data_IF_436379324769
#
_entry.id   IF_436379324769
#
_cell.length_a   1.000
_cell.length_b   1.000
_cell.length_c   1.000
_cell.angle_alpha   90.00
_cell.angle_beta   90.00
_cell.angle_gamma   90.00
#
_symmetry.space_group_name_H-M   'P 1'
#
loop_
_entity.id
_entity.type
_entity.pdbx_description
1 polymer ?
#
# COMPACT_ATOMS: atom_id res chain seq x y z
N UNK A 1 12.01 -16.71 -79.86
CA UNK A 1 12.20 -15.57 -81.35
C UNK A 1 11.87 -16.06 -82.03
N UNK A 2 11.77 -16.98 -82.95
CA UNK A 2 11.40 -17.07 -84.10
C UNK A 2 9.76 -16.53 -84.38
N UNK A 3 8.96 -16.55 -83.30
CA UNK A 3 7.64 -16.10 -83.31
C UNK A 3 6.90 -14.75 -83.29
N UNK A 4 8.32 -13.79 -83.22
CA UNK A 4 8.23 -12.58 -83.01
C UNK A 4 8.28 -12.14 -84.35
N UNK A 5 8.68 -12.64 -85.00
CA UNK A 5 9.80 -12.40 -86.66
C UNK A 5 8.46 -12.54 -87.72
N UNK A 6 7.85 -13.69 -87.50
CA UNK A 6 6.26 -13.65 -88.36
C UNK A 6 5.38 -13.10 -88.18
N UNK A 7 5.08 -12.56 -86.74
CA UNK A 7 3.88 -11.16 -86.50
C UNK A 7 3.32 -9.72 -87.86
N UNK A 8 2.45 -9.44 -87.81
CA UNK A 8 2.20 -8.56 -88.66
C UNK A 8 2.28 -7.25 -87.44
N UNK A 9 3.21 -5.96 -87.76
CA UNK A 9 3.71 -5.13 -87.16
C UNK A 9 2.92 -4.43 -86.08
N UNK A 10 1.91 -4.60 -86.40
CA UNK A 10 0.68 -4.13 -85.52
C UNK A 10 0.72 -4.90 -83.86
N UNK A 11 0.74 -6.34 -83.98
CA UNK A 11 0.67 -7.03 -83.19
C UNK A 11 2.06 -7.04 -82.63
N UNK A 12 3.45 -6.48 -83.07
CA UNK A 12 4.64 -6.56 -82.35
C UNK A 12 4.51 -4.99 -81.56
N UNK A 13 3.87 -4.18 -81.90
CA UNK A 13 4.06 -2.96 -80.89
C UNK A 13 3.18 -3.27 -80.17
N UNK A 14 1.60 -3.50 -80.07
CA UNK A 14 1.36 -4.37 -78.83
C UNK A 14 1.71 -5.19 -77.68
N UNK A 15 2.32 -5.79 -78.12
CA UNK A 15 3.21 -6.86 -77.78
C UNK A 15 4.06 -6.15 -76.58
N UNK A 16 5.38 -5.10 -76.98
CA UNK A 16 6.29 -4.09 -76.82
C UNK A 16 5.58 -3.78 -75.69
N UNK A 17 4.05 -2.86 -75.80
CA UNK A 17 3.86 -2.01 -74.91
C UNK A 17 3.23 -2.71 -73.53
N UNK A 18 2.18 -3.82 -74.00
CA UNK A 18 2.24 -5.15 -72.79
C UNK A 18 3.67 -5.23 -71.96
N UNK A 19 4.81 -5.41 -72.16
CA UNK A 19 6.06 -5.97 -71.62
C UNK A 19 6.04 -4.99 -70.94
N UNK A 20 6.28 -3.45 -72.05
CA UNK A 20 6.88 -2.19 -70.61
C UNK A 20 5.97 -1.97 -69.99
N UNK A 21 4.11 -2.33 -69.75
CA UNK A 21 3.35 -1.70 -68.73
C UNK A 21 3.80 -2.98 -67.80
N UNK A 22 4.18 -4.33 -68.04
CA UNK A 22 4.43 -5.14 -66.85
C UNK A 22 5.34 -5.16 -66.11
N UNK A 23 6.73 -4.46 -67.23
CA UNK A 23 7.94 -4.30 -66.67
C UNK A 23 7.19 -3.30 -65.51
N UNK A 24 6.80 -2.25 -65.66
CA UNK A 24 6.62 -1.12 -64.83
C UNK A 24 6.14 -1.33 -63.29
N UNK A 25 4.98 -2.21 -64.12
CA UNK A 25 3.81 -2.97 -63.02
C UNK A 25 4.79 -3.19 -61.89
N UNK A 26 5.89 -4.38 -62.51
CA UNK A 26 6.30 -5.06 -61.25
C UNK A 26 8.00 -4.32 -60.45
N UNK A 27 8.09 -3.44 -61.00
CA UNK A 27 9.16 -2.26 -60.51
C UNK A 27 8.28 -1.71 -59.11
N UNK A 28 6.57 -0.92 -59.77
CA UNK A 28 6.23 -0.52 -58.46
C UNK A 28 5.45 -1.59 -57.62
N UNK A 29 5.20 -3.02 -57.89
CA UNK A 29 4.64 -3.60 -56.74
C UNK A 29 6.56 -4.09 -55.83
N UNK A 30 7.11 -4.06 -56.37
CA UNK A 30 8.65 -4.35 -55.78
C UNK A 30 9.22 -3.46 -54.84
N UNK A 31 8.84 -2.18 -55.44
CA UNK A 31 9.30 -0.90 -54.34
C UNK A 31 8.35 -0.74 -53.31
N UNK A 32 7.16 -0.76 -53.46
CA UNK A 32 5.73 -0.90 -52.76
C UNK A 32 6.02 -1.48 -51.24
N UNK A 33 6.49 -2.79 -51.61
CA UNK A 33 6.67 -3.83 -50.88
C UNK A 33 7.76 -3.47 -49.72
N UNK A 34 8.99 -3.14 -50.26
CA UNK A 34 9.86 -2.67 -49.83
C UNK A 34 9.95 -1.60 -48.64
N UNK A 35 9.64 -0.31 -49.49
CA UNK A 35 8.42 0.57 -48.51
C UNK A 35 8.36 0.13 -47.66
N UNK A 36 6.75 -0.49 -47.63
CA UNK A 36 5.93 -1.21 -47.15
C UNK A 36 6.31 -1.99 -45.62
N UNK A 37 7.14 -2.89 -45.75
CA UNK A 37 8.01 -3.45 -44.94
C UNK A 37 9.43 -2.71 -43.65
N UNK A 38 9.26 -1.44 -44.65
CA UNK A 38 10.53 -0.25 -43.65
C UNK A 38 9.53 0.10 -42.60
N UNK A 39 8.86 0.86 -43.03
CA UNK A 39 7.76 1.49 -42.67
C UNK A 39 6.85 0.34 -41.39
N UNK A 40 6.55 -0.39 -41.72
CA UNK A 40 5.95 -1.87 -40.58
C UNK A 40 6.97 -1.88 -39.62
N UNK A 41 8.35 -2.14 -39.64
CA UNK A 41 9.24 -1.93 -38.89
C UNK A 41 9.16 -0.96 -38.03
N UNK A 42 9.34 0.09 -38.44
CA UNK A 42 9.35 1.76 -37.61
C UNK A 42 8.38 1.47 -37.13
N UNK A 43 6.76 1.25 -37.25
CA UNK A 43 5.78 1.18 -36.43
C UNK A 43 5.79 0.20 -35.20
N UNK A 44 6.29 -0.73 -35.71
CA UNK A 44 6.12 -1.66 -34.53
C UNK A 44 7.81 -1.25 -33.36
N UNK A 45 9.03 -1.28 -33.60
CA UNK A 45 9.46 -0.13 -32.86
C UNK A 45 8.99 0.57 -31.97
N UNK A 46 8.41 1.74 -32.27
CA UNK A 46 8.23 3.40 -32.05
C UNK A 46 6.49 2.33 -31.59
N UNK A 47 5.26 1.93 -31.39
CA UNK A 47 4.77 1.10 -30.37
C UNK A 47 5.36 0.04 -29.44
N UNK A 48 6.40 -0.29 -29.52
CA UNK A 48 6.77 -1.20 -28.98
C UNK A 48 7.22 -0.07 -27.37
N UNK A 49 8.13 0.70 -28.17
CA UNK A 49 9.31 2.07 -27.00
C UNK A 49 7.67 2.76 -26.60
N UNK A 50 6.91 2.87 -26.91
CA UNK A 50 5.78 3.48 -26.31
C UNK A 50 5.11 2.77 -25.47
N UNK A 51 4.63 1.61 -25.63
CA UNK A 51 4.12 0.66 -24.66
C UNK A 51 5.01 0.46 -23.61
N UNK A 52 6.88 0.24 -23.45
CA UNK A 52 7.42 0.08 -22.76
C UNK A 52 7.36 1.36 -21.98
N UNK A 53 7.64 2.73 -22.94
CA UNK A 53 7.15 3.90 -22.11
C UNK A 53 6.01 4.18 -20.66
N UNK A 54 5.38 3.44 -21.37
CA UNK A 54 3.91 3.38 -20.59
C UNK A 54 3.79 2.71 -19.13
N UNK A 55 4.48 0.92 -19.59
CA UNK A 55 4.50 0.06 -18.52
C UNK A 55 5.58 0.86 -17.32
N UNK A 56 7.08 1.19 -18.18
CA UNK A 56 7.60 1.94 -16.65
C UNK A 56 6.53 3.13 -16.08
N UNK A 57 6.64 4.24 -17.18
CA UNK A 57 5.75 5.05 -16.19
C UNK A 57 4.83 4.31 -14.76
N UNK A 58 3.86 4.00 -15.38
CA UNK A 58 3.25 2.92 -14.58
C UNK A 58 4.00 2.28 -13.24
N UNK A 59 5.06 1.44 -13.41
CA UNK A 59 5.62 0.91 -12.60
C UNK A 59 6.02 2.26 -11.70
N UNK A 60 6.59 3.44 -12.19
CA UNK A 60 7.20 4.45 -11.44
C UNK A 60 5.83 4.96 -10.66
N UNK A 61 4.89 5.28 -11.01
CA UNK A 61 3.44 5.95 -10.12
C UNK A 61 3.04 4.71 -9.12
N UNK A 62 3.19 3.20 -9.54
CA UNK A 62 2.93 2.23 -8.28
C UNK A 62 4.17 2.77 -6.95
N UNK A 63 5.04 2.83 -7.32
CA UNK A 63 6.34 2.89 -6.58
C UNK A 63 6.23 4.61 -6.13
N UNK A 64 6.13 5.07 -6.47
CA UNK A 64 5.65 6.97 -5.84
C UNK A 64 4.64 6.44 -4.93
N UNK A 65 3.51 6.43 -5.41
CA UNK A 65 2.01 6.11 -4.18
C UNK A 65 2.49 5.16 -3.08
N UNK A 66 3.18 4.01 -3.08
CA UNK A 66 3.60 3.55 -1.71
C UNK A 66 4.62 4.51 -1.39
N UNK A 67 5.50 4.72 -1.58
CA UNK A 67 6.44 5.97 -1.02
C UNK A 67 5.96 6.74 -0.07
N UNK A 68 4.99 7.74 -1.04
CA UNK A 68 4.21 8.68 -0.46
C UNK A 68 2.98 8.07 0.82
N UNK A 69 2.68 7.04 0.36
CA UNK A 69 1.59 6.63 1.42
C UNK A 69 2.48 6.00 2.83
N UNK A 70 3.81 5.65 2.89
CA UNK A 70 4.53 5.02 4.35
C UNK A 70 4.71 6.55 4.54
N UNK A 71 5.48 7.74 3.85
CA UNK A 71 6.13 9.04 4.00
C UNK A 71 4.76 9.39 4.78
N UNK A 72 3.77 9.34 4.07
CA UNK A 72 2.40 10.13 4.95
C UNK A 72 2.39 9.74 6.23
N UNK A 73 1.79 8.42 6.30
CA UNK A 73 1.45 7.67 7.22
C UNK A 73 2.88 7.71 9.01
N UNK A 74 4.37 8.09 8.15
CA UNK A 74 5.33 8.55 9.00
C UNK A 74 5.35 9.53 9.58
N UNK A 75 4.93 10.71 8.80
CA UNK A 75 4.60 12.16 9.44
C UNK A 75 3.63 12.34 10.13
N UNK A 76 2.08 11.37 9.94
CA UNK A 76 1.40 11.52 10.45
C UNK A 76 1.73 10.79 12.28
N UNK A 77 2.53 9.81 12.40
CA UNK A 77 2.85 9.04 13.58
C UNK A 77 3.35 10.18 14.45
N UNK A 78 4.04 11.43 14.13
CA UNK A 78 4.39 12.70 14.84
C UNK A 78 3.59 14.16 14.91
N UNK A 79 2.36 13.37 14.48
CA UNK A 79 1.40 14.32 14.41
C UNK A 79 0.67 14.02 15.74
N UNK A 80 0.79 14.53 16.67
CA UNK A 80 0.28 14.41 18.51
C UNK A 80 -1.40 14.83 18.13
N UNK A 81 -1.98 16.06 17.47
CA UNK A 81 -3.19 16.51 17.11
C UNK A 81 -3.83 15.37 16.01
N UNK A 82 -3.00 14.74 15.37
CA UNK A 82 -3.84 13.61 14.23
C UNK A 82 -4.14 12.57 15.12
N UNK A 83 -3.11 12.27 16.14
CA UNK A 83 -3.26 10.95 16.92
C UNK A 83 -4.50 10.95 17.90
N UNK A 84 -4.56 12.06 18.69
CA UNK A 84 -5.65 12.77 18.94
C UNK A 84 -6.91 12.36 18.70
N UNK A 85 -7.34 13.38 17.60
CA UNK A 85 -8.83 13.05 17.04
C UNK A 85 -9.08 11.98 16.32
N UNK A 86 -7.77 11.30 15.66
CA UNK A 86 -7.94 9.50 15.16
C UNK A 86 -8.80 8.79 15.92
N UNK A 87 -7.48 8.75 17.49
CA UNK A 87 -7.52 7.48 18.60
C UNK A 87 -7.82 7.94 19.94
N UNK A 88 -7.54 9.41 20.19
CA UNK A 88 -7.84 9.59 21.59
C UNK A 88 -9.28 9.60 22.19
N UNK A 89 -10.48 9.68 21.70
CA UNK A 89 -11.94 9.39 22.37
C UNK A 89 -12.10 7.92 22.59
N UNK A 90 -11.48 6.93 21.42
CA UNK A 90 -11.59 5.47 22.06
C UNK A 90 -10.62 5.47 23.07
N UNK A 91 -9.63 5.38 23.12
CA UNK A 91 -8.34 5.19 23.99
C UNK A 91 -9.22 6.09 25.32
N UNK A 92 -9.28 7.18 25.85
CA UNK A 92 -10.48 7.92 26.98
C UNK A 92 -11.33 6.65 27.09
N UNK A 93 -12.70 5.98 26.26
CA UNK A 93 -13.58 5.64 26.43
C UNK A 93 -13.12 4.27 27.16
N UNK A 94 -11.76 3.56 26.96
CA UNK A 94 -11.34 2.34 27.47
C UNK A 94 -10.97 2.79 28.41
N UNK A 95 -9.94 3.83 29.00
CA UNK A 95 -9.95 4.16 30.29
C UNK A 95 -11.30 4.46 31.56
N UNK A 96 -11.95 5.19 30.75
CA UNK A 96 -13.36 4.92 31.45
C UNK A 96 -14.09 4.07 32.14
N UNK A 97 -13.63 2.64 31.41
CA UNK A 97 -14.58 1.30 31.42
C UNK A 97 -13.32 0.86 32.56
N UNK A 98 -12.31 0.89 32.55
CA UNK A 98 -11.76 0.64 33.20
C UNK A 98 -11.89 1.56 34.85
N UNK A 99 -11.83 3.14 34.94
CA UNK A 99 -12.01 3.38 35.31
C UNK A 99 -13.62 3.30 36.29
N UNK A 100 -14.90 3.01 35.82
CA UNK A 100 -15.58 2.14 35.85
C UNK A 100 -15.56 1.16 36.62
N UNK A 101 -15.14 0.33 36.75
CA UNK A 101 -14.75 -1.24 37.27
C UNK A 101 -13.84 -0.78 38.41
N UNK A 102 -13.02 0.23 38.89
CA UNK A 102 -12.97 0.98 39.93
C UNK A 102 -13.72 1.37 41.31
N UNK A 103 -14.66 2.47 40.00
CA UNK A 103 -15.59 2.85 40.92
C UNK A 103 -16.59 1.68 41.83
N UNK A 104 -16.68 0.73 40.84
CA UNK A 104 -18.07 0.07 41.13
C UNK A 104 -17.63 -0.73 42.33
N UNK A 105 -15.97 -1.28 42.14
CA UNK A 105 -15.77 -2.24 43.30
C UNK A 105 -15.53 -1.47 44.79
N UNK A 106 -15.27 -0.18 44.49
CA UNK A 106 -14.80 1.02 45.35
C UNK A 106 -16.59 1.43 46.39
N UNK A 107 -17.46 1.57 45.55
CA UNK A 107 -18.97 1.71 45.91
C UNK A 107 -19.48 0.75 47.02
N UNK A 108 -18.85 -0.24 46.98
CA UNK A 108 -19.18 -1.56 48.02
C UNK A 108 -18.46 -1.86 49.14
N UNK A 109 -17.42 -0.92 49.46
CA UNK A 109 -16.58 -0.59 50.67
C UNK A 109 -17.43 -0.12 51.72
N UNK A 110 -17.16 -0.11 53.30
CA UNK A 110 -18.34 0.50 53.95
C UNK A 110 -17.05 1.26 54.63
N UNK A 111 -16.01 1.44 54.54
CA UNK A 111 -14.86 1.89 55.14
C UNK A 111 -13.66 1.39 56.22
N UNK A 112 -13.90 -0.19 56.30
CA UNK A 112 -12.77 -1.11 57.07
C UNK A 112 -11.57 -1.20 55.95
N UNK A 113 -10.38 -1.07 56.64
CA UNK A 113 -8.94 -0.92 55.59
C UNK A 113 -8.90 -2.35 54.93
N UNK A 114 -9.71 -3.63 55.45
CA UNK A 114 -9.78 -4.47 55.00
C UNK A 114 -10.20 -5.05 53.68
N UNK A 115 -11.40 -4.12 54.11
CA UNK A 115 -12.46 -3.89 53.00
C UNK A 115 -12.03 -3.01 51.48
N UNK A 116 -11.54 -2.25 51.68
CA UNK A 116 -10.47 -1.48 51.06
C UNK A 116 -9.59 -2.11 49.98
N UNK A 117 -8.68 -2.88 50.94
CA UNK A 117 -7.98 -3.71 50.64
C UNK A 117 -8.47 -4.87 49.29
N UNK A 118 -9.33 -5.54 50.19
CA UNK A 118 -10.08 -6.59 48.62
C UNK A 118 -11.01 -5.84 47.56
N UNK A 119 -11.41 -4.82 47.82
CA UNK A 119 -11.76 -3.93 46.50
C UNK A 119 -10.81 -3.78 46.00
N UNK A 120 -9.80 -3.48 46.02
CA UNK A 120 -8.81 -2.92 45.13
C UNK A 120 -8.06 -4.19 44.39
N UNK A 121 -7.69 -4.97 45.21
CA UNK A 121 -7.24 -6.54 44.93
C UNK A 121 -8.37 -7.13 43.45
N UNK A 122 -10.03 -6.73 43.92
CA UNK A 122 -10.41 -7.33 42.75
C UNK A 122 -10.90 -6.63 41.77
N UNK A 123 -10.79 -5.09 41.93
CA UNK A 123 -10.81 -4.20 40.60
C UNK A 123 -9.48 -4.74 40.27
N UNK A 124 -8.59 -4.74 40.28
CA UNK A 124 -7.13 -4.65 39.87
C UNK A 124 -7.20 -6.03 38.67
N UNK A 125 -7.56 -7.23 39.76
CA UNK A 125 -7.63 -8.48 38.37
C UNK A 125 -8.30 -8.53 37.55
N UNK A 126 -9.34 -7.60 37.47
CA UNK A 126 -10.85 -7.87 36.87
C UNK A 126 -10.14 -6.66 35.43
N UNK A 127 -9.13 -5.77 35.78
CA UNK A 127 -8.73 -4.56 34.99
C UNK A 127 -7.58 -5.48 34.25
N UNK A 128 -6.52 -6.20 34.89
CA UNK A 128 -5.36 -7.17 34.57
C UNK A 128 -5.62 -8.14 33.44
N UNK A 129 -7.38 -8.55 33.39
CA UNK A 129 -7.75 -9.58 32.66
C UNK A 129 -8.47 -8.47 31.06
N UNK A 130 -8.69 -7.45 31.53
CA UNK A 130 -9.14 -6.55 30.67
C UNK A 130 -8.43 -6.74 29.24
N UNK A 131 -8.73 -6.61 27.94
CA UNK A 131 -8.03 -6.67 26.59
C UNK A 131 -9.03 -5.86 25.69
N UNK A 132 -8.65 -5.20 24.87
CA UNK A 132 -9.17 -4.65 23.56
C UNK A 132 -8.16 -4.47 22.63
N UNK A 133 -8.63 -4.24 21.50
CA UNK A 133 -7.66 -4.35 20.06
C UNK A 133 -7.85 -5.32 19.28
N UNK A 134 -8.66 -6.67 19.64
CA UNK A 134 -8.42 -8.01 19.23
C UNK A 134 -7.45 -8.82 20.34
N UNK A 135 -7.14 -8.43 21.34
CA UNK A 135 -6.36 -8.94 22.62
C UNK A 135 -5.21 -8.68 22.14
N UNK A 136 -4.60 -6.95 21.80
CA UNK A 136 -3.45 -6.64 21.74
C UNK A 136 -3.14 -5.48 22.89
N UNK A 137 -4.20 -4.64 22.81
CA UNK A 137 -4.71 -3.61 24.14
C UNK A 137 -4.74 -4.23 25.34
N UNK A 138 -4.35 -3.18 26.20
CA UNK A 138 -4.28 -3.79 27.78
C UNK A 138 -4.00 -2.36 28.83
N UNK A 139 -4.90 -2.65 29.92
CA UNK A 139 -4.34 -1.45 30.84
C UNK A 139 -3.74 -1.88 31.69
N UNK A 140 -2.61 -1.10 32.32
CA UNK A 140 -1.75 -0.94 33.49
C UNK A 140 -2.05 0.13 34.77
N UNK A 141 -1.63 -0.45 35.68
CA UNK A 141 -2.01 0.40 37.49
C UNK A 141 -0.32 0.60 37.86
N UNK A 142 -0.11 1.85 37.72
CA UNK A 142 0.60 2.64 38.37
C UNK A 142 0.41 3.51 39.96
N UNK A 143 0.80 3.74 40.64
CA UNK A 143 0.82 4.66 42.07
C UNK A 143 1.15 6.48 41.26
N UNK A 144 0.42 6.72 42.26
CA UNK A 144 1.42 8.49 41.93
C UNK A 144 2.83 9.00 42.83
N UNK A 145 3.55 7.50 43.46
CA UNK A 145 4.79 8.32 43.66
C UNK A 145 5.49 9.11 43.33
N UNK A 146 6.45 9.93 43.93
CA UNK A 146 7.33 10.96 42.88
C UNK A 146 8.63 10.96 43.80
N UNK A 147 9.23 10.86 43.02
CA UNK A 147 10.03 11.70 41.03
C UNK A 147 9.17 10.22 40.30
N UNK A 148 9.10 9.23 40.79
CA UNK A 148 9.02 8.00 40.13
C UNK A 148 8.07 7.06 40.61
N UNK A 149 7.10 7.04 40.05
CA UNK A 149 5.92 5.92 40.23
C UNK A 149 6.26 4.50 40.71
N UNK A 150 6.12 3.92 41.56
CA UNK A 150 5.65 2.15 41.59
C UNK A 150 4.51 1.56 40.45
N UNK A 151 4.77 0.62 39.93
CA UNK A 151 4.18 -0.03 39.02
C UNK A 151 3.27 -1.27 39.93
N UNK A 152 1.38 -1.08 39.76
CA UNK A 152 0.97 -1.84 40.93
C UNK A 152 0.79 -2.87 40.15
N UNK A 153 0.41 -2.64 38.74
CA UNK A 153 -0.34 -4.07 38.42
C UNK A 153 0.13 -4.00 36.58
N UNK A 154 0.78 -4.62 35.89
CA UNK A 154 1.14 -4.80 34.57
C UNK A 154 0.95 -6.64 33.69
N UNK A 155 -0.38 -6.13 33.05
CA UNK A 155 -0.74 -7.22 32.78
C UNK A 155 0.20 -8.79 31.62
N UNK A 156 1.55 -7.72 30.88
CA UNK A 156 2.20 -8.51 29.54
C UNK A 156 3.56 -8.49 30.75
N UNK A 157 3.93 -7.51 31.44
CA UNK A 157 4.95 -7.65 32.31
C UNK A 157 4.97 -7.90 33.46
N UNK A 158 4.32 -9.11 34.08
CA UNK A 158 4.03 -8.97 35.63
C UNK A 158 5.47 -8.85 36.70
N UNK A 159 6.80 -9.03 36.03
CA UNK A 159 7.79 -8.57 36.55
C UNK A 159 7.72 -6.57 37.12
N UNK A 160 7.36 -6.43 36.83
CA UNK A 160 7.35 -4.87 36.85
C UNK A 160 6.17 -4.79 38.29
N UNK A 161 5.45 -5.76 38.34
CA UNK A 161 4.56 -5.43 39.76
C UNK A 161 5.66 -5.24 41.20
N UNK A 162 5.13 -4.17 41.89
CA UNK A 162 6.21 -3.78 42.60
C UNK A 162 6.94 -2.67 42.83
N UNK A 163 7.70 -2.60 41.43
CA UNK A 163 9.04 -2.21 41.07
C UNK A 163 8.60 -0.60 40.98
N UNK A 164 10.08 0.31 41.16
CA UNK A 164 10.02 1.67 40.73
C UNK A 164 10.61 1.59 39.26
N UNK A 165 9.31 2.61 38.58
CA UNK A 165 9.51 2.72 37.08
C UNK A 165 10.44 3.78 36.70
N UNK A 166 12.02 3.32 37.34
CA UNK A 166 13.29 3.90 37.02
C UNK A 166 13.59 3.78 35.78
N UNK A 167 14.39 4.40 35.08
CA UNK A 167 15.16 4.30 33.74
C UNK A 167 16.71 4.14 34.22
N UNK A 168 16.88 2.84 35.23
CA UNK A 168 18.36 2.66 34.71
C UNK A 168 18.94 1.62 34.27
#
# INVERSE_FOLDING_TARGET
MTIFVNLKLRSKIFIIAIIVILLLAGTLTTYSIVSGMQDTRRDIEAFRNEELAKKKQNLKSYVDIAYETILSNYEKTNDTEYLEDRYGTRLRSIVDVGESIIRHHMSMVHGAEDEISAAQNSAMIDIKNMRYDSGTGYLWINDTTTPVPIMVMHPTLPRLDGEVLDEE
#
